data_IF_669465714221
#
_entry.id   IF_669465714221
#
_cell.length_a   1.000
_cell.length_b   1.000
_cell.length_c   1.000
_cell.angle_alpha   90.00
_cell.angle_beta   90.00
_cell.angle_gamma   90.00
#
_symmetry.space_group_name_H-M   'P 1'
#
loop_
_entity.id
_entity.type
_entity.pdbx_description
1 polymer ?
#
# COMPACT_ATOMS: atom_id res chain seq x y z
N UNK A 1 24.88 52.43 -49.01
CA UNK A 1 23.61 52.70 -50.00
C UNK A 1 22.76 51.53 -49.53
N UNK A 2 22.44 51.22 -48.19
CA UNK A 2 20.52 51.64 -47.78
C UNK A 2 19.90 51.49 -48.52
N UNK A 3 18.88 50.33 -47.83
CA UNK A 3 17.52 50.17 -47.71
C UNK A 3 17.18 49.28 -46.54
N UNK A 4 16.22 49.91 -45.56
CA UNK A 4 16.07 49.65 -44.63
C UNK A 4 14.74 48.66 -44.40
N UNK A 5 14.90 47.50 -43.54
CA UNK A 5 13.52 47.29 -43.00
C UNK A 5 13.58 47.55 -41.71
N UNK A 6 11.94 47.89 -41.26
CA UNK A 6 11.65 47.70 -39.74
C UNK A 6 11.49 46.72 -38.66
N UNK A 7 12.07 47.49 -37.41
CA UNK A 7 11.61 46.73 -36.03
C UNK A 7 9.92 46.27 -36.25
N UNK A 8 9.52 45.46 -35.85
CA UNK A 8 8.32 45.05 -34.54
C UNK A 8 8.71 44.37 -33.65
N UNK A 9 8.74 45.30 -32.66
CA UNK A 9 8.32 44.62 -30.97
C UNK A 9 6.82 44.14 -30.64
N UNK A 10 6.51 42.97 -30.40
CA UNK A 10 5.44 42.42 -30.15
C UNK A 10 5.62 41.40 -29.05
N UNK A 11 5.95 41.67 -27.51
CA UNK A 11 4.97 41.75 -26.60
C UNK A 11 4.01 40.22 -25.88
N UNK A 12 4.65 39.53 -25.32
CA UNK A 12 4.02 38.45 -24.15
C UNK A 12 3.23 39.47 -23.48
N UNK A 13 1.94 39.01 -22.91
CA UNK A 13 1.76 38.51 -21.87
C UNK A 13 0.50 37.35 -21.58
N UNK A 14 1.52 36.14 -20.74
CA UNK A 14 0.79 35.00 -20.28
C UNK A 14 -1.17 36.04 -19.41
N UNK A 15 -1.86 34.98 -19.90
CA UNK A 15 -3.13 34.97 -18.83
C UNK A 15 -3.82 33.91 -19.62
N UNK A 16 -3.17 32.95 -18.56
CA UNK A 16 -4.74 31.79 -17.93
C UNK A 16 -4.54 31.60 -16.38
N UNK A 17 -5.94 31.95 -16.36
CA UNK A 17 -6.04 31.86 -14.83
C UNK A 17 -6.75 30.23 -14.51
N UNK A 18 -5.59 29.92 -13.51
CA UNK A 18 -5.89 28.42 -12.88
C UNK A 18 -6.99 28.95 -11.61
N UNK A 19 -8.34 28.27 -11.72
CA UNK A 19 -9.00 28.19 -10.37
C UNK A 19 -8.26 27.53 -9.38
N UNK A 20 -7.58 28.40 -8.38
CA UNK A 20 -7.15 27.62 -7.30
C UNK A 20 -8.17 26.97 -6.24
N UNK A 21 -7.94 25.51 -6.52
CA UNK A 21 -8.73 24.33 -5.45
C UNK A 21 -7.85 24.76 -4.08
N UNK A 22 -8.60 25.32 -3.39
CA UNK A 22 -8.29 25.42 -1.99
C UNK A 22 -8.95 23.94 -1.27
N UNK A 23 -8.21 23.10 -0.72
CA UNK A 23 -8.99 21.70 0.11
C UNK A 23 -8.67 22.74 1.15
N UNK A 24 -9.97 22.73 1.73
CA UNK A 24 -10.86 23.06 3.20
C UNK A 24 -11.40 21.52 3.24
N UNK A 25 -10.51 21.05 3.75
CA UNK A 25 -10.37 19.84 4.65
C UNK A 25 -10.14 20.10 6.21
N UNK A 26 -11.46 20.98 6.40
CA UNK A 26 -11.69 21.13 8.05
C UNK A 26 -12.11 19.92 8.92
N UNK A 27 -11.48 19.22 9.63
CA UNK A 27 -11.68 18.20 10.24
C UNK A 27 -12.28 18.99 11.87
N UNK A 28 -13.89 19.15 12.16
CA UNK A 28 -14.31 19.08 13.32
C UNK A 28 -14.89 17.91 13.58
N UNK A 29 -14.12 17.98 14.97
CA UNK A 29 -14.94 16.68 15.88
C UNK A 29 -16.62 17.09 16.54
N UNK A 30 -17.59 16.67 15.91
CA UNK A 30 -18.44 16.45 16.50
C UNK A 30 -18.44 15.82 17.73
N UNK A 31 -18.41 16.26 19.02
CA UNK A 31 -18.63 15.61 19.90
C UNK A 31 -20.37 16.87 20.17
N UNK A 32 -21.34 15.87 20.52
CA UNK A 32 -22.08 16.15 21.76
C UNK A 32 -23.47 15.32 21.43
N UNK A 33 -24.18 15.26 22.50
CA UNK A 33 -25.43 14.94 23.10
C UNK A 33 -26.55 13.78 22.61
N UNK A 34 -26.61 12.61 23.45
CA UNK A 34 -27.79 12.03 23.40
C UNK A 34 -29.06 12.68 23.31
N UNK A 35 -30.19 11.91 22.69
CA UNK A 35 -31.29 11.71 23.27
C UNK A 35 -31.80 10.33 23.23
N UNK A 36 -32.65 9.70 24.19
CA UNK A 36 -33.37 8.80 24.28
C UNK A 36 -34.52 8.58 23.31
N UNK A 37 -34.92 7.08 23.21
CA UNK A 37 -35.97 6.86 22.85
C UNK A 37 -35.55 5.48 23.89
N UNK A 38 -37.11 5.08 24.30
CA UNK A 38 -37.57 4.10 24.92
C UNK A 38 -38.52 3.41 23.86
N UNK A 39 -38.22 1.97 23.91
CA UNK A 39 -39.22 1.23 23.50
C UNK A 39 -38.90 -0.71 23.89
N UNK A 40 -39.66 -0.99 25.08
CA UNK A 40 -39.22 -2.00 25.68
C UNK A 40 -40.48 -3.43 24.75
N UNK A 41 -39.68 -4.50 24.62
CA UNK A 41 -40.54 -5.47 24.24
C UNK A 41 -39.73 -6.62 24.28
N UNK A 42 -39.57 -7.86 25.19
CA UNK A 42 -39.26 -8.92 25.55
C UNK A 42 -38.89 -10.11 24.34
N UNK A 43 -38.19 -11.09 25.14
CA UNK A 43 -37.87 -12.10 24.90
C UNK A 43 -37.48 -12.77 23.59
N UNK A 44 -35.98 -13.65 23.52
CA UNK A 44 -35.81 -14.77 23.18
C UNK A 44 -34.48 -15.28 23.47
N UNK A 45 -33.93 -15.92 24.30
CA UNK A 45 -32.28 -16.72 24.41
C UNK A 45 -32.70 -17.71 23.07
N UNK A 46 -31.32 -17.37 22.37
CA UNK A 46 -30.91 -18.90 21.65
C UNK A 46 -29.22 -18.51 21.81
N UNK A 47 -28.33 -19.24 22.67
CA UNK A 47 -27.07 -19.44 22.83
C UNK A 47 -27.06 -19.84 21.34
N UNK A 48 -25.89 -18.76 21.12
CA UNK A 48 -25.02 -19.66 19.90
C UNK A 48 -23.45 -18.86 20.53
N UNK A 49 -22.15 -20.21 20.87
CA UNK A 49 -21.56 -19.81 20.83
C UNK A 49 -20.98 -19.61 19.81
N UNK A 50 -19.71 -18.26 19.05
CA UNK A 50 -19.51 -17.71 18.00
C UNK A 50 -18.27 -17.80 18.19
N UNK A 51 -18.05 -18.97 17.89
CA UNK A 51 -16.41 -19.49 17.65
C UNK A 51 -15.67 -18.43 17.00
N UNK A 52 -14.96 -17.34 17.38
CA UNK A 52 -13.96 -16.41 16.93
C UNK A 52 -13.08 -17.49 15.77
N UNK A 53 -13.82 -17.14 15.03
CA UNK A 53 -12.79 -17.37 13.50
C UNK A 53 -12.25 -16.57 13.62
N UNK A 54 -10.57 -16.85 13.41
CA UNK A 54 -9.81 -15.77 13.35
C UNK A 54 -9.83 -15.84 11.76
N UNK A 55 -10.37 -14.47 10.74
CA UNK A 55 -10.04 -15.21 8.99
C UNK A 55 -9.10 -14.93 8.79
N UNK A 56 -8.14 -15.60 8.82
CA UNK A 56 -6.83 -14.99 7.35
C UNK A 56 -7.33 -14.98 6.23
N UNK A 57 -7.03 -13.50 6.37
CA UNK A 57 -7.77 -12.85 4.68
C UNK A 57 -6.80 -13.65 3.79
N UNK A 58 -6.99 -13.72 2.84
CA UNK A 58 -6.13 -14.42 2.00
C UNK A 58 -6.20 -13.46 0.07
N UNK A 59 -4.80 -12.75 0.04
CA UNK A 59 -5.10 -12.03 -1.01
C UNK A 59 -4.70 -12.81 -2.74
N UNK A 60 -5.12 -13.14 -3.52
CA UNK A 60 -4.47 -13.63 -4.92
C UNK A 60 -4.34 -12.76 -5.49
N UNK A 61 -2.88 -12.81 -6.18
CA UNK A 61 -2.35 -11.52 -7.22
C UNK A 61 -1.86 -12.53 -8.32
N UNK A 62 -2.13 -11.63 -9.39
CA UNK A 62 -1.76 -12.63 -11.01
C UNK A 62 -1.12 -11.35 -11.24
N UNK A 63 0.61 -11.51 -10.96
CA UNK A 63 1.64 -10.40 -11.84
C UNK A 63 1.74 -10.49 -13.10
N UNK A 64 1.31 -11.89 -13.93
CA UNK A 64 1.17 -11.75 -15.15
C UNK A 64 -0.20 -11.43 -15.97
N UNK A 65 -1.00 -10.39 -15.64
CA UNK A 65 -2.13 -9.86 -16.10
C UNK A 65 -1.86 -9.49 -17.22
N UNK A 66 -2.11 -9.96 -18.43
CA UNK A 66 -2.66 -9.44 -19.79
C UNK A 66 -3.23 -8.82 -19.50
N UNK A 67 -2.90 -7.13 -19.87
CA UNK A 67 -3.57 -5.72 -19.57
C UNK A 67 -4.41 -5.36 -20.24
N UNK A 68 -5.11 -5.93 -21.23
CA UNK A 68 -6.17 -5.81 -22.37
C UNK A 68 -7.54 -6.34 -21.36
N UNK A 69 -8.46 -5.47 -20.88
CA UNK A 69 -9.63 -5.46 -20.31
C UNK A 69 -10.46 -5.53 -21.98
N UNK A 70 -11.01 -6.40 -22.37
CA UNK A 70 -12.39 -6.35 -23.18
C UNK A 70 -13.56 -5.58 -22.18
N UNK A 71 -14.15 -4.95 -23.13
CA UNK A 71 -15.21 -4.03 -22.51
C UNK A 71 -16.55 -5.35 -22.74
N UNK A 72 -16.29 -6.76 -22.92
CA UNK A 72 -17.52 -7.38 -23.24
C UNK A 72 -16.87 -8.77 -22.25
N UNK A 73 -17.87 -9.42 -21.43
CA UNK A 73 -17.40 -10.18 -20.84
C UNK A 73 -17.85 -11.80 -21.95
N UNK A 74 -16.83 -11.64 -22.97
CA UNK A 74 -16.60 -12.69 -23.90
C UNK A 74 -16.12 -13.69 -22.62
N UNK A 75 -16.97 -14.85 -22.34
CA UNK A 75 -16.40 -16.02 -21.77
C UNK A 75 -15.30 -16.77 -22.44
N UNK A 76 -13.98 -16.62 -22.44
CA UNK A 76 -12.86 -17.61 -22.80
C UNK A 76 -11.73 -17.70 -22.02
N UNK A 77 -11.55 -18.68 -21.03
CA UNK A 77 -10.32 -19.34 -20.40
C UNK A 77 -9.46 -18.34 -20.02
N UNK A 78 -9.47 -17.72 -18.42
CA UNK A 78 -8.59 -17.06 -18.02
C UNK A 78 -8.74 -17.83 -16.86
N UNK A 79 -7.49 -18.53 -16.03
CA UNK A 79 -7.33 -19.44 -15.06
C UNK A 79 -7.44 -18.47 -13.62
N UNK A 80 -8.25 -18.69 -12.72
CA UNK A 80 -8.33 -18.15 -11.40
C UNK A 80 -6.73 -17.74 -10.88
N UNK A 81 -6.56 -16.93 -10.49
CA UNK A 81 -5.20 -16.97 -9.54
C UNK A 81 -5.13 -17.69 -8.65
N UNK A 82 -4.41 -18.40 -8.74
CA UNK A 82 -3.73 -19.28 -7.30
C UNK A 82 -3.63 -18.92 -5.99
N UNK A 83 -3.97 -19.71 -5.14
CA UNK A 83 -4.50 -18.96 -3.50
C UNK A 83 -3.11 -18.65 -3.10
N UNK A 84 -2.42 -17.67 -2.38
CA UNK A 84 -1.08 -17.51 -1.96
C UNK A 84 -0.52 -18.39 -0.48
N UNK A 85 0.08 -19.12 -0.71
CA UNK A 85 0.65 -20.05 0.01
C UNK A 85 0.72 -19.97 1.55
N UNK A 86 0.83 -20.40 2.27
CA UNK A 86 0.75 -20.32 3.98
C UNK A 86 1.62 -19.54 4.51
N UNK A 87 1.36 -18.84 5.26
CA UNK A 87 2.47 -17.63 6.44
C UNK A 87 3.93 -18.58 6.27
N UNK A 88 4.97 -17.91 6.52
CA UNK A 88 6.21 -18.20 6.30
C UNK A 88 6.17 -18.45 7.79
N UNK A 89 6.51 -20.05 8.89
CA UNK A 89 6.83 -20.06 9.94
C UNK A 89 8.15 -19.19 10.87
N UNK A 90 8.01 -18.76 11.71
CA UNK A 90 8.52 -17.81 13.06
C UNK A 90 8.81 -16.28 12.49
N UNK A 91 7.61 -16.19 10.90
CA UNK A 91 7.61 -14.13 10.82
C UNK A 91 7.49 -13.62 11.56
N UNK A 92 7.52 -11.83 12.05
CA UNK A 92 7.20 -10.65 12.79
C UNK A 92 5.26 -11.08 12.59
N UNK A 93 4.35 -11.32 13.42
CA UNK A 93 3.17 -10.95 13.32
C UNK A 93 2.89 -9.44 13.73
N UNK A 94 2.16 -8.55 13.09
CA UNK A 94 2.14 -7.34 13.56
C UNK A 94 0.80 -7.53 13.49
N UNK A 95 -0.23 -7.15 14.93
CA UNK A 95 -1.59 -7.83 15.09
C UNK A 95 -2.13 -6.27 15.06
N UNK A 96 -3.37 -5.39 14.70
CA UNK A 96 -3.75 -4.49 14.61
C UNK A 96 -5.54 -4.38 14.70
N UNK A 97 -5.91 -4.13 15.36
CA UNK A 97 -7.41 -3.52 15.41
C UNK A 97 -7.65 -2.11 15.07
N UNK A 98 -9.38 -2.08 15.39
CA UNK A 98 -9.96 -0.88 14.90
C UNK A 98 -9.67 0.67 15.44
N UNK A 99 -9.69 0.12 17.30
CA UNK A 99 -8.55 1.54 17.74
C UNK A 99 -7.29 1.43 17.75
N UNK A 100 -6.11 0.66 16.97
CA UNK A 100 -5.25 1.31 17.19
C UNK A 100 -5.27 1.94 15.57
N UNK A 101 -6.08 0.90 14.35
CA UNK A 101 -6.13 1.95 13.37
C UNK A 101 -6.72 3.52 13.65
N UNK A 102 -7.36 3.50 14.14
CA UNK A 102 -8.41 5.01 14.20
C UNK A 102 -6.94 5.87 14.81
N UNK A 103 -6.32 5.75 15.67
CA UNK A 103 -5.03 6.07 16.49
C UNK A 103 -4.13 6.20 15.64
N UNK A 104 -4.16 6.13 14.04
CA UNK A 104 -2.75 5.76 13.47
C UNK A 104 -1.57 5.41 14.59
N UNK A 105 -1.81 4.41 15.45
CA UNK A 105 -0.61 4.13 16.43
C UNK A 105 0.15 3.14 15.98
N UNK A 106 1.61 3.39 15.75
CA UNK A 106 2.52 2.25 15.29
C UNK A 106 3.12 1.70 16.73
N UNK A 107 2.66 1.81 17.54
CA UNK A 107 3.48 1.27 18.88
C UNK A 107 3.13 -0.46 18.56
N UNK A 108 2.07 -1.21 17.73
CA UNK A 108 2.61 -2.65 17.77
C UNK A 108 2.63 -2.86 16.38
N UNK A 109 3.50 -2.29 15.68
CA UNK A 109 4.62 -2.62 15.05
C UNK A 109 5.82 -2.70 15.02
N UNK A 110 6.07 -1.69 15.80
CA UNK A 110 7.16 -1.12 16.65
C UNK A 110 7.78 -2.32 17.72
N UNK A 111 6.64 -3.10 18.40
CA UNK A 111 6.93 -3.88 19.74
C UNK A 111 7.05 -4.89 19.26
N UNK A 112 6.17 -5.54 17.85
CA UNK A 112 6.57 -6.72 17.15
C UNK A 112 7.90 -7.19 16.76
N UNK A 113 8.31 -6.00 15.82
CA UNK A 113 9.74 -6.16 15.35
C UNK A 113 10.66 -5.65 16.11
N UNK A 114 10.48 -4.86 16.80
CA UNK A 114 11.51 -4.08 17.57
C UNK A 114 12.41 -3.13 17.16
N UNK A 115 11.51 -2.15 16.03
CA UNK A 115 12.10 -1.05 15.48
C UNK A 115 11.38 0.09 15.96
N UNK A 116 11.96 0.40 17.10
CA UNK A 116 11.55 1.80 17.62
C UNK A 116 11.74 3.13 16.88
N UNK A 117 12.84 3.02 16.13
CA UNK A 117 13.46 3.89 15.29
C UNK A 117 13.16 3.56 13.59
N UNK A 118 12.98 4.47 12.65
CA UNK A 118 13.37 3.79 11.43
C UNK A 118 14.95 3.81 11.40
N UNK A 119 15.66 4.90 11.68
CA UNK A 119 17.21 4.62 12.06
C UNK A 119 17.65 3.72 12.82
N UNK A 120 17.19 2.87 13.83
CA UNK A 120 17.35 2.04 14.32
C UNK A 120 17.37 0.76 13.82
N UNK A 121 16.46 0.39 12.59
CA UNK A 121 16.29 -0.79 11.89
C UNK A 121 18.18 -1.24 11.93
N UNK A 122 18.36 -2.67 11.90
CA UNK A 122 19.59 -3.68 12.12
C UNK A 122 18.94 -4.63 11.07
N UNK A 123 18.97 -4.57 9.64
CA UNK A 123 18.13 -5.06 8.47
C UNK A 123 18.77 -6.84 8.29
N UNK A 124 19.75 -6.57 8.55
CA UNK A 124 20.69 -7.75 8.71
C UNK A 124 19.80 -8.94 9.27
N UNK A 125 19.23 -8.46 10.16
CA UNK A 125 18.20 -8.90 11.22
C UNK A 125 17.43 -9.72 11.06
N UNK A 126 16.61 -8.65 10.29
CA UNK A 126 15.15 -8.01 9.71
C UNK A 126 15.08 -9.47 8.12
N UNK A 127 16.18 -9.63 7.73
CA UNK A 127 16.38 -9.93 6.51
C UNK A 127 16.26 -11.86 6.32
N UNK A 128 15.88 -12.32 7.74
CA UNK A 128 15.51 -13.78 7.70
C UNK A 128 14.79 -13.88 8.28
N UNK A 129 13.49 -13.11 8.44
CA UNK A 129 12.44 -13.17 8.74
C UNK A 129 11.43 -11.97 8.20
N UNK A 130 10.74 -12.93 7.58
CA UNK A 130 9.42 -12.07 6.81
C UNK A 130 8.33 -11.09 8.10
N UNK A 131 7.63 -10.23 7.78
CA UNK A 131 6.78 -9.09 8.31
C UNK A 131 5.29 -9.93 7.77
N UNK A 132 4.38 -10.10 8.34
CA UNK A 132 3.14 -10.23 7.96
C UNK A 132 2.21 -9.29 9.34
N UNK A 133 0.64 -9.16 8.13
CA UNK A 133 -0.15 -8.50 9.68
C UNK A 133 -1.29 -9.14 9.54
N UNK A 134 -2.18 -9.25 10.76
CA UNK A 134 -3.03 -9.44 11.62
C UNK A 134 -3.82 -8.63 11.63
N UNK A 135 -5.12 -8.37 10.41
CA UNK A 135 -5.91 -7.17 10.53
C UNK A 135 -7.24 -7.34 11.74
N UNK A 136 -7.10 -7.47 12.73
CA UNK A 136 -8.62 -7.54 13.65
C UNK A 136 -9.79 -6.36 13.41
N UNK A 137 -10.14 -6.28 11.96
CA UNK A 137 -11.20 -4.95 11.57
C UNK A 137 -12.62 -5.31 11.91
N UNK A 138 -13.00 -4.88 12.96
CA UNK A 138 -14.35 -4.77 12.74
C UNK A 138 -15.41 -4.04 12.01
N UNK A 139 -15.49 -4.46 10.98
CA UNK A 139 -16.50 -3.87 9.93
C UNK A 139 -18.14 -3.08 11.07
N UNK A 140 -18.17 -2.01 10.49
CA UNK A 140 -19.63 -1.76 11.07
C UNK A 140 -21.07 -2.44 10.42
N UNK A 141 -21.03 -2.53 9.27
CA UNK A 141 -22.14 -3.49 8.96
C UNK A 141 -21.49 -5.06 8.47
N UNK A 142 -21.81 -6.23 8.94
CA UNK A 142 -21.00 -7.35 9.03
C UNK A 142 -21.52 -8.02 7.16
N UNK A 143 -22.54 -7.25 6.49
CA UNK A 143 -22.76 -7.98 5.54
C UNK A 143 -22.03 -6.75 4.72
N UNK A 144 -20.92 -5.58 4.54
CA UNK A 144 -20.18 -5.11 3.80
C UNK A 144 -19.29 -5.89 3.13
N UNK A 145 -19.26 -5.80 1.78
CA UNK A 145 -19.08 -7.02 1.10
C UNK A 145 -17.44 -6.95 0.36
N UNK A 146 -16.90 -5.27 1.11
CA UNK A 146 -15.87 -4.99 0.36
C UNK A 146 -14.71 -4.92 1.39
N UNK A 147 -13.19 -5.15 0.62
CA UNK A 147 -12.34 -6.31 1.51
C UNK A 147 -11.67 -4.92 2.15
N UNK A 148 -10.45 -5.36 3.26
CA UNK A 148 -10.34 -4.44 4.05
C UNK A 148 -8.84 -3.05 3.81
N UNK A 149 -8.48 -3.80 1.78
CA UNK A 149 -8.15 -2.29 1.47
C UNK A 149 -8.64 -1.41 0.92
N UNK A 150 -10.20 -1.67 1.18
CA UNK A 150 -11.13 -0.44 0.32
C UNK A 150 -11.77 0.59 1.39
N UNK A 151 -11.19 -0.07 2.50
CA UNK A 151 -11.83 0.58 3.79
C UNK A 151 -10.26 2.13 3.91
N UNK A 152 -10.55 3.75 4.08
CA UNK A 152 -9.56 4.07 3.85
C UNK A 152 -9.05 5.01 5.20
N UNK A 153 -9.73 4.25 6.64
CA UNK A 153 -8.98 4.32 7.65
C UNK A 153 -7.98 3.33 7.67
N UNK A 154 -8.20 2.21 7.07
CA UNK A 154 -7.20 1.21 7.37
C UNK A 154 -5.79 1.63 6.23
N UNK A 155 -6.82 2.00 5.08
CA UNK A 155 -5.16 2.41 4.47
C UNK A 155 -4.70 3.83 4.84
N UNK A 156 -4.90 4.72 5.14
CA UNK A 156 -4.88 5.95 6.14
C UNK A 156 -3.33 5.08 7.02
N UNK A 157 -3.82 3.72 7.89
CA UNK A 157 -2.48 3.57 8.84
C UNK A 157 -1.63 3.01 8.18
N UNK A 158 -1.77 2.39 6.92
CA UNK A 158 -0.62 1.89 5.83
C UNK A 158 -0.34 2.98 5.57
N UNK A 159 -0.68 4.12 5.15
CA UNK A 159 -0.09 5.20 4.51
C UNK A 159 0.90 6.00 5.78
N UNK A 160 0.47 5.84 6.84
CA UNK A 160 1.54 6.61 7.73
C UNK A 160 2.45 5.49 7.83
N UNK A 161 2.10 3.99 8.10
CA UNK A 161 3.77 2.99 8.01
C UNK A 161 4.49 3.20 6.84
N UNK A 162 3.82 3.79 5.86
CA UNK A 162 4.66 3.85 4.71
C UNK A 162 5.63 4.93 4.45
N UNK A 163 5.28 6.04 5.21
CA UNK A 163 5.88 7.13 5.59
C UNK A 163 6.97 7.18 6.49
N UNK A 164 6.62 5.86 7.20
CA UNK A 164 7.53 5.79 8.49
C UNK A 164 8.80 4.98 8.26
N UNK A 165 8.21 3.75 7.43
CA UNK A 165 8.95 2.76 7.39
C UNK A 165 9.27 2.54 5.52
N UNK A 166 9.66 2.81 4.75
CA UNK A 166 9.34 3.52 3.13
C UNK A 166 10.34 2.34 2.66
N UNK A 167 10.77 1.62 3.29
CA UNK A 167 11.90 0.50 2.71
C UNK A 167 11.23 -1.02 3.27
N UNK A 168 9.83 -0.85 4.11
CA UNK A 168 8.82 -2.23 4.41
C UNK A 168 9.10 -2.73 3.70
N UNK A 169 8.72 -2.79 2.47
CA UNK A 169 8.14 -3.86 1.13
C UNK A 169 8.93 -4.58 0.95
N UNK A 170 10.60 -4.52 1.81
CA UNK A 170 11.37 -5.82 1.18
C UNK A 170 11.55 -6.53 2.22
N UNK A 171 10.95 -6.46 3.37
CA UNK A 171 10.82 -7.73 4.56
C UNK A 171 9.55 -7.91 4.84
N UNK A 172 8.35 -7.35 3.61
CA UNK A 172 6.93 -8.50 3.83
C UNK A 172 7.15 -10.14 3.52
N UNK A 173 6.28 -10.43 3.89
CA UNK A 173 6.20 -12.04 3.59
C UNK A 173 5.34 -12.17 2.01
N UNK A 174 6.22 -12.09 1.25
CA UNK A 174 6.05 -12.29 -0.27
C UNK A 174 5.57 -13.07 -0.85
N UNK A 175 5.75 -14.29 -0.04
CA UNK A 175 5.39 -15.65 -0.60
C UNK A 175 3.54 -15.84 0.34
N UNK A 176 3.33 -15.39 1.40
CA UNK A 176 2.43 -15.14 1.49
C UNK A 176 0.56 -13.97 1.09
N UNK A 177 1.28 -13.03 -0.39
CA UNK A 177 1.36 -12.30 -0.68
C UNK A 177 0.79 -10.74 -0.18
N UNK A 178 1.73 -10.77 1.05
CA UNK A 178 1.58 -9.69 1.58
C UNK A 178 2.09 -8.38 1.03
N UNK A 179 3.22 -8.54 0.20
CA UNK A 179 3.38 -7.50 -0.26
C UNK A 179 1.98 -6.96 -1.58
N UNK A 180 1.54 -7.77 -2.17
CA UNK A 180 0.40 -7.33 -2.94
C UNK A 180 -0.57 -6.31 -2.29
N UNK A 181 -0.97 -7.32 -0.63
CA UNK A 181 -1.90 -6.45 0.13
C UNK A 181 -1.54 -5.23 0.75
N UNK A 182 -0.25 -5.46 0.93
CA UNK A 182 0.68 -3.66 0.75
C UNK A 182 0.45 -2.37 -0.09
N UNK A 183 0.47 -3.34 -1.47
CA UNK A 183 0.23 -2.08 -2.40
C UNK A 183 -0.96 -2.18 -2.23
N UNK A 184 -1.94 -2.98 -2.46
CA UNK A 184 -3.28 -2.71 -2.50
C UNK A 184 -3.56 -1.45 -1.33
N UNK A 185 -3.41 -1.67 -0.33
CA UNK A 185 -3.73 -0.61 1.16
C UNK A 185 -3.04 1.10 0.62
N UNK A 186 -1.89 1.01 -0.64
CA UNK A 186 -1.17 2.66 -0.75
C UNK A 186 -1.74 2.82 -2.37
N UNK A 187 -2.05 1.62 -2.99
CA UNK A 187 -2.53 2.03 -4.73
C UNK A 187 -3.75 2.24 -5.09
N UNK A 188 -4.05 2.68 -5.43
CA UNK A 188 -5.63 2.76 -5.79
C UNK A 188 -5.57 1.32 -6.87
N UNK A 189 -7.26 0.65 -6.65
CA UNK A 189 -6.96 -1.16 -7.08
C UNK A 189 -8.56 -0.99 -7.22
N UNK A 190 -9.16 -1.85 -7.67
CA UNK A 190 -10.71 -2.45 -7.97
C UNK A 190 -10.05 -4.64 -7.69
N UNK A 191 -11.70 -4.89 -6.49
CA UNK A 191 -11.31 -6.27 -6.49
C UNK A 191 -12.30 -7.09 -7.66
N UNK A 192 -12.04 -7.88 -8.13
CA UNK A 192 -12.35 -8.85 -8.55
C UNK A 192 -12.25 -10.57 -8.39
N UNK A 193 -13.72 -10.46 -8.81
CA UNK A 193 -13.97 -11.96 -8.33
C UNK A 193 -13.13 -13.19 -8.75
N UNK A 194 -12.86 -12.92 -10.19
CA UNK A 194 -12.14 -13.76 -10.92
C UNK A 194 -10.27 -13.55 -10.58
N UNK A 195 -10.08 -12.10 -11.18
CA UNK A 195 -8.57 -11.91 -10.96
C UNK A 195 -7.72 -11.54 -9.69
N UNK A 196 -8.64 -11.37 -8.59
CA UNK A 196 -8.19 -10.74 -7.14
C UNK A 196 -8.19 -9.25 -7.52
N UNK A 197 -7.05 -8.58 -6.59
CA UNK A 197 -6.32 -7.63 -7.08
C UNK A 197 -6.14 -6.58 -8.25
N UNK A 198 -6.84 -5.79 -8.93
CA UNK A 198 -6.61 -5.47 -10.37
C UNK A 198 -6.18 -3.90 -9.70
N UNK A 199 -4.92 -3.47 -9.91
CA UNK A 199 -4.22 -2.08 -9.72
C UNK A 199 -4.73 -1.38 -10.86
N UNK A 200 -4.86 0.36 -10.51
CA UNK A 200 -4.66 0.95 -11.64
C UNK A 200 -3.17 0.88 -11.95
N UNK A 201 -2.88 0.77 -13.00
CA UNK A 201 -1.19 0.78 -13.50
C UNK A 201 -0.39 1.68 -13.56
N UNK A 202 -0.68 3.04 -13.75
CA UNK A 202 -0.19 4.30 -13.83
C UNK A 202 0.16 4.63 -12.65
N UNK A 203 -0.55 4.40 -11.60
CA UNK A 203 -0.69 4.55 -9.68
C UNK A 203 0.27 3.61 -9.46
N UNK A 204 0.36 2.06 -9.75
CA UNK A 204 1.37 1.19 -8.96
C UNK A 204 3.19 1.18 -10.12
N UNK A 205 2.84 1.31 -11.06
CA UNK A 205 4.46 2.26 -11.90
C UNK A 205 4.92 3.43 -10.59
N UNK A 206 4.28 4.07 -10.44
CA UNK A 206 4.12 5.21 -9.66
C UNK A 206 4.74 4.61 -8.30
N UNK A 207 3.93 3.70 -8.05
CA UNK A 207 4.49 3.26 -6.62
C UNK A 207 5.50 2.43 -6.75
N UNK A 208 6.07 1.34 -7.53
CA UNK A 208 7.24 0.62 -7.74
C UNK A 208 8.19 1.26 -7.81
N UNK A 209 8.43 2.59 -8.38
CA UNK A 209 9.53 3.05 -9.24
C UNK A 209 10.18 3.98 -7.78
N UNK A 210 9.45 4.64 -7.21
CA UNK A 210 9.66 4.78 -6.42
C UNK A 210 10.09 3.62 -4.80
N UNK A 211 9.26 2.37 -4.75
CA UNK A 211 10.05 1.65 -3.84
C UNK A 211 11.46 1.21 -4.51
N UNK A 212 11.59 1.14 -5.56
CA UNK A 212 12.56 0.76 -6.02
C UNK A 212 13.95 1.82 -5.66
N UNK A 213 13.76 3.20 -5.96
CA UNK A 213 14.69 3.94 -5.15
C UNK A 213 14.73 4.13 -3.97
N UNK A 214 13.70 3.80 -2.91
CA UNK A 214 13.80 3.80 -1.37
C UNK A 214 14.44 2.60 -1.03
N UNK A 215 14.36 1.00 -1.80
CA UNK A 215 14.60 0.05 -1.10
C UNK A 215 16.63 -0.14 -1.60
N UNK A 216 16.50 0.16 -3.24
CA UNK A 216 17.74 0.02 -3.13
C UNK A 216 19.04 0.58 -2.52
N UNK A 217 18.36 1.99 -2.31
CA UNK A 217 19.32 2.82 -1.37
C UNK A 217 19.79 2.69 0.37
N UNK A 218 18.40 1.77 0.86
CA UNK A 218 18.48 1.37 1.88
C UNK A 218 18.77 0.28 2.10
N UNK A 219 18.99 -0.46 1.41
CA UNK A 219 19.34 -2.16 1.08
C UNK A 219 21.37 -1.81 0.88
N UNK A 220 21.92 -0.70 0.28
CA UNK A 220 22.93 -0.50 0.16
C UNK A 220 23.53 0.44 1.10
N UNK A 221 22.70 1.02 2.24
CA UNK A 221 23.22 1.96 3.01
C UNK A 221 23.48 1.24 4.48
N UNK A 222 22.68 0.13 4.58
CA UNK A 222 22.82 -1.21 5.67
C UNK A 222 24.04 -2.85 5.08
N UNK A 223 24.44 -2.48 4.26
CA UNK A 223 25.73 -3.24 3.60
C UNK A 223 25.00 -4.80 3.14
N UNK A 224 23.42 -4.30 2.91
CA UNK A 224 22.42 -5.88 2.20
C UNK A 224 23.49 -6.63 1.21
N UNK A 225 23.53 -7.72 0.99
CA UNK A 225 24.19 -8.39 -0.02
C UNK A 225 23.15 -8.45 -1.24
N UNK A 226 23.26 -7.82 -2.50
CA UNK A 226 22.90 -8.67 -3.97
C UNK A 226 21.82 -7.37 -3.20
N UNK A 227 21.93 -6.32 -3.16
CA UNK A 227 20.70 -5.03 -3.31
C UNK A 227 20.46 -5.00 -4.28
N UNK A 228 20.83 -4.80 -5.68
CA UNK A 228 19.88 -5.03 -7.16
C UNK A 228 19.02 -5.83 -7.07
N UNK A 229 19.53 -7.65 -7.22
CA UNK A 229 18.91 -8.87 -7.13
C UNK A 229 17.42 -8.43 -6.38
N UNK A 230 17.70 -8.10 -4.88
CA UNK A 230 16.48 -8.03 -3.93
C UNK A 230 15.37 -6.90 -4.56
N UNK A 231 16.21 -5.96 -4.90
CA UNK A 231 14.97 -5.15 -5.24
C UNK A 231 14.21 -5.11 -6.35
N UNK A 232 15.11 -5.83 -7.92
CA UNK A 232 14.72 -6.50 -9.24
C UNK A 232 13.60 -7.63 -8.20
N UNK A 233 13.53 -8.35 -7.28
CA UNK A 233 12.92 -9.37 -6.87
C UNK A 233 11.67 -9.14 -6.16
N UNK A 234 11.58 -7.79 -5.84
CA UNK A 234 10.37 -6.86 -5.05
C UNK A 234 9.31 -6.61 -6.24
N UNK A 235 10.33 -5.53 -7.27
CA UNK A 235 9.26 -5.29 -8.36
C UNK A 235 8.24 -6.23 -9.36
N UNK A 236 9.41 -7.29 -9.35
CA UNK A 236 8.93 -8.67 -10.15
C UNK A 236 7.88 -9.21 -9.45
N UNK A 237 7.58 -8.96 -8.06
CA UNK A 237 6.54 -9.94 -7.47
C UNK A 237 5.46 -8.75 -7.86
N UNK A 238 5.43 -7.47 -7.91
CA UNK A 238 4.37 -6.35 -8.30
C UNK A 238 4.44 -6.30 -9.67
N UNK A 239 5.08 -7.21 -10.42
CA UNK A 239 4.84 -7.03 -12.10
C UNK A 239 5.90 -6.56 -13.17
N UNK A 240 6.87 -6.32 -12.36
CA UNK A 240 7.88 -5.23 -13.05
C UNK A 240 9.18 -5.30 -13.01
N UNK A 241 9.73 -5.56 -14.28
CA UNK A 241 10.92 -6.05 -14.71
C UNK A 241 12.39 -4.25 -14.52
N UNK A 242 12.90 -4.75 -13.77
CA UNK A 242 14.24 -3.14 -13.48
C UNK A 242 14.88 -3.75 -14.43
N UNK A 243 15.50 -2.87 -15.08
CA UNK A 243 16.83 -2.85 -15.74
C UNK A 243 18.07 -2.49 -15.03
N UNK A 244 19.02 -2.97 -15.25
CA UNK A 244 20.53 -2.28 -14.40
C UNK A 244 21.09 -0.80 -14.65
N UNK A 245 20.59 -0.25 -15.63
CA UNK A 245 20.54 0.57 -16.11
C UNK A 245 20.08 1.97 -14.98
N UNK A 246 19.27 1.58 -14.27
CA UNK A 246 18.09 2.05 -13.35
C UNK A 246 19.07 2.44 -12.45
N UNK A 247 20.21 1.18 -11.70
CA UNK A 247 20.49 1.62 -10.45
C UNK A 247 22.29 2.23 -11.19
N UNK A 248 22.76 2.02 -11.88
CA UNK A 248 24.00 2.62 -12.38
C UNK A 248 23.48 4.31 -12.12
N UNK A 249 22.22 4.74 -13.07
CA UNK A 249 22.04 5.88 -12.42
C UNK A 249 22.00 6.59 -10.99
N UNK A 250 21.30 6.07 -10.28
CA UNK A 250 21.23 5.58 -8.85
C UNK A 250 22.65 5.79 -8.25
N UNK A 251 23.50 4.94 -8.34
CA UNK A 251 24.88 4.60 -7.65
C UNK A 251 25.85 6.21 -8.18
N UNK A 252 25.59 6.81 -9.36
CA UNK A 252 26.27 8.21 -10.15
C UNK A 252 25.60 9.02 -9.42
N UNK A 253 24.83 9.34 -8.81
CA UNK A 253 24.04 10.49 -7.85
C UNK A 253 23.76 10.20 -6.56
N UNK A 254 24.81 9.40 -6.03
CA UNK A 254 24.51 8.76 -4.51
C UNK A 254 24.03 10.44 -3.66
N UNK A 255 23.18 10.47 -3.10
CA UNK A 255 23.01 11.66 -1.95
C UNK A 255 23.22 10.78 -0.42
N UNK A 256 24.39 11.46 -0.16
CA UNK A 256 24.64 11.13 1.10
C UNK A 256 23.79 11.72 2.20
N UNK A 257 22.70 10.48 2.43
CA UNK A 257 21.41 11.42 3.71
C UNK A 257 22.33 11.57 5.09
N UNK A 258 23.28 12.47 5.27
CA UNK A 258 23.61 13.17 6.76
C UNK A 258 22.73 13.25 7.82
#
# INVERSE_FOLDING_TARGET
>A
MASTKPLHTLSSPLKQTIPAFVPLISYKPNSDFSTSFTSSSSSSQVNQESQLRQVAVFVAFNPSGNFDLPLYDEQENTEVAPPPMPPTEGRYEVVIDNDIIRRLDLSPFQIATGLSSPLSAKPKEFLERTIGFTINYAKEDKYDPRELSEFPDIRLWFVRLDATYPWLPVLLDWRAGELARYAAMLVPHQMSMKMGIVFNPEALELFVMNKVFVVYSWLKQNEIPMPRLKTKDMARMLGFGIGDELFDLIDKHHIDTS
#
